data_IF_956331912662
#
_entry.id   IF_956331912662
#
_cell.length_a   1.000
_cell.length_b   1.000
_cell.length_c   1.000
_cell.angle_alpha   90.00
_cell.angle_beta   90.00
_cell.angle_gamma   90.00
#
_symmetry.space_group_name_H-M   'P 1'
#
loop_
_entity.id
_entity.type
_entity.pdbx_description
1 polymer ?
#
# COMPACT_ATOMS: atom_id res chain seq x y z
N UNK A 1 -25.30 22.40 -6.00
CA UNK A 1 -24.85 22.32 -5.40
C UNK A 1 -25.53 22.32 -3.67
N UNK A 2 -25.17 21.86 -2.92
CA UNK A 2 -26.25 21.52 -1.39
C UNK A 2 -26.01 22.94 -0.80
N UNK A 3 -26.94 23.54 0.22
CA UNK A 3 -26.77 24.28 1.03
C UNK A 3 -26.03 23.89 2.41
N UNK A 4 -25.96 24.88 3.24
CA UNK A 4 -24.91 24.59 4.30
C UNK A 4 -25.64 23.94 4.77
N UNK A 5 -26.71 23.92 5.47
CA UNK A 5 -27.52 23.22 6.06
C UNK A 5 -27.90 21.57 5.89
N UNK A 6 -27.53 21.43 4.31
CA UNK A 6 -28.11 19.75 4.05
C UNK A 6 -26.55 19.47 3.81
N UNK A 7 -25.51 20.21 3.71
CA UNK A 7 -24.15 19.67 4.02
C UNK A 7 -23.76 19.16 5.48
N UNK A 8 -24.17 20.06 6.51
CA UNK A 8 -24.11 19.79 7.94
C UNK A 8 -24.72 18.41 8.24
N UNK A 9 -26.29 17.98 7.46
CA UNK A 9 -26.82 16.96 7.53
C UNK A 9 -26.22 15.87 7.00
N UNK A 10 -25.86 16.21 5.84
CA UNK A 10 -25.35 14.99 5.32
C UNK A 10 -23.73 14.48 6.10
N UNK A 11 -23.18 15.23 6.32
CA UNK A 11 -22.14 15.19 7.14
C UNK A 11 -22.47 14.38 8.52
N UNK A 12 -23.34 14.53 9.43
CA UNK A 12 -23.96 14.02 10.83
C UNK A 12 -24.31 12.67 10.03
N UNK A 13 -25.20 12.58 9.17
CA UNK A 13 -25.70 11.36 9.05
C UNK A 13 -24.04 10.49 8.57
N UNK A 14 -23.72 10.67 8.18
CA UNK A 14 -21.94 9.78 7.59
C UNK A 14 -21.18 9.93 9.07
N UNK A 15 -21.40 10.37 9.82
CA UNK A 15 -20.46 10.10 10.65
C UNK A 15 -20.83 9.56 11.81
N UNK A 16 -22.54 9.55 12.13
CA UNK A 16 -23.44 8.63 12.67
C UNK A 16 -23.63 6.99 12.23
N UNK A 17 -23.56 7.36 11.20
CA UNK A 17 -23.86 6.01 10.22
C UNK A 17 -22.56 4.90 10.27
N UNK A 18 -21.29 5.68 10.39
CA UNK A 18 -20.06 4.95 10.15
C UNK A 18 -19.82 4.35 12.01
N UNK A 19 -20.21 5.07 12.64
CA UNK A 19 -20.26 4.59 14.56
C UNK A 19 -21.28 3.65 14.49
N UNK A 20 -22.55 3.59 14.24
CA UNK A 20 -23.70 3.34 15.12
C UNK A 20 -23.50 1.95 13.61
N UNK A 21 -23.65 1.75 12.56
CA UNK A 21 -24.14 0.73 11.13
C UNK A 21 -25.36 1.03 11.69
N UNK A 22 -26.21 1.87 11.77
CA UNK A 22 -27.74 2.27 11.68
C UNK A 22 -28.33 2.93 11.11
N UNK A 23 -29.55 3.24 10.18
CA UNK A 23 -30.24 4.20 9.67
C UNK A 23 -30.26 5.06 10.45
N UNK A 24 -29.87 6.33 9.70
CA UNK A 24 -29.98 7.42 10.76
C UNK A 24 -31.42 8.66 10.99
N UNK A 25 -31.79 8.52 11.92
CA UNK A 25 -33.60 9.02 11.89
C UNK A 25 -33.12 11.04 12.08
N UNK A 26 -34.17 11.73 11.44
CA UNK A 26 -33.96 12.61 11.24
C UNK A 26 -34.21 13.83 13.33
N UNK A 27 -34.58 13.07 14.19
CA UNK A 27 -34.54 13.57 15.46
C UNK A 27 -33.44 13.21 15.73
N UNK A 28 -32.49 12.28 15.53
CA UNK A 28 -30.86 12.07 16.00
C UNK A 28 -30.27 12.97 15.26
N UNK A 29 -30.48 13.15 14.05
CA UNK A 29 -29.43 14.22 13.23
C UNK A 29 -29.40 15.99 13.87
N UNK A 30 -31.19 15.79 14.54
CA UNK A 30 -31.40 17.12 14.44
C UNK A 30 -30.97 17.29 16.11
N UNK A 31 -30.45 16.73 17.05
CA UNK A 31 -30.18 17.18 18.16
C UNK A 31 -28.86 16.70 18.03
N UNK A 32 -27.52 16.58 17.29
CA UNK A 32 -26.47 16.49 16.58
C UNK A 32 -26.15 17.60 16.32
N UNK A 33 -26.84 18.41 15.24
CA UNK A 33 -27.03 19.77 14.67
C UNK A 33 -26.58 20.91 15.40
N UNK A 34 -25.43 21.63 15.06
CA UNK A 34 -24.77 22.69 16.00
C UNK A 34 -25.80 24.00 15.92
N UNK A 35 -26.75 23.69 15.02
CA UNK A 35 -27.98 25.09 14.71
C UNK A 35 -29.01 24.08 14.88
N UNK A 36 -30.48 25.04 15.80
CA UNK A 36 -31.65 25.12 15.83
C UNK A 36 -32.67 24.88 14.69
N UNK A 37 -33.13 23.46 14.81
CA UNK A 37 -34.03 22.88 13.53
C UNK A 37 -35.24 22.31 13.95
N UNK A 38 -36.44 22.42 13.52
CA UNK A 38 -37.13 21.35 13.58
C UNK A 38 -36.93 19.66 12.97
N UNK A 39 -37.31 18.66 13.61
CA UNK A 39 -37.28 17.52 12.91
C UNK A 39 -37.76 17.08 11.63
N UNK A 40 -39.34 18.20 11.47
CA UNK A 40 -39.94 18.03 10.66
C UNK A 40 -38.67 18.29 8.65
N UNK A 41 -38.35 19.92 9.91
CA UNK A 41 -37.12 20.10 8.98
C UNK A 41 -36.14 19.27 8.01
N UNK A 42 -35.25 18.80 9.25
CA UNK A 42 -34.51 17.45 8.89
C UNK A 42 -34.63 16.92 7.72
N UNK A 43 -36.50 15.89 8.42
CA UNK A 43 -36.71 15.09 7.35
C UNK A 43 -37.12 15.61 5.51
N UNK A 44 -37.46 16.74 5.57
CA UNK A 44 -37.45 17.59 4.43
C UNK A 44 -36.28 17.60 3.74
N UNK A 45 -35.20 18.03 4.20
CA UNK A 45 -33.86 18.02 3.65
C UNK A 45 -33.66 16.85 3.14
N UNK A 46 -33.54 15.70 4.31
CA UNK A 46 -32.88 14.29 4.28
C UNK A 46 -33.58 13.92 2.67
N UNK A 47 -34.90 13.97 2.21
CA UNK A 47 -35.89 13.85 1.42
C UNK A 47 -35.00 14.26 -0.47
N UNK A 48 -34.69 15.81 0.07
CA UNK A 48 -33.73 16.22 -0.98
C UNK A 48 -32.63 16.06 -1.28
N UNK A 49 -31.86 15.29 -0.22
CA UNK A 49 -30.61 14.32 -0.42
C UNK A 49 -30.72 13.16 -1.17
N UNK A 50 -31.61 12.81 -0.85
CA UNK A 50 -32.30 11.46 -1.49
C UNK A 50 -32.91 11.61 -2.34
N UNK A 51 -33.60 12.31 -3.15
CA UNK A 51 -33.96 12.63 -4.14
C UNK A 51 -32.56 12.96 -4.87
N UNK A 52 -31.66 13.88 -4.81
CA UNK A 52 -30.15 13.82 -5.25
C UNK A 52 -29.32 12.53 -5.10
N UNK A 53 -29.57 11.58 -4.85
CA UNK A 53 -29.13 10.42 -4.88
C UNK A 53 -28.14 10.10 -3.99
N UNK A 54 -27.66 11.51 -3.03
CA UNK A 54 -26.39 11.01 -2.00
C UNK A 54 -27.57 10.23 -0.54
N UNK A 55 -28.39 9.95 -0.39
CA UNK A 55 -28.57 8.93 0.69
C UNK A 55 -30.35 8.09 0.35
N UNK A 56 -29.73 6.75 0.67
CA UNK A 56 -31.13 6.30 0.45
C UNK A 56 -31.68 5.70 1.99
N UNK A 57 -32.88 4.88 1.41
CA UNK A 57 -33.99 4.51 2.40
C UNK A 57 -33.70 2.89 2.18
N UNK A 58 -33.52 2.35 3.44
CA UNK A 58 -33.54 1.02 3.83
C UNK A 58 -35.11 0.39 3.63
N UNK A 59 -36.10 1.06 3.99
CA UNK A 59 -37.35 1.03 4.55
C UNK A 59 -38.30 2.27 4.44
N UNK A 60 -39.38 2.02 4.36
CA UNK A 60 -40.49 3.18 4.91
C UNK A 60 -40.76 4.02 5.74
N UNK A 61 -40.19 3.37 6.73
CA UNK A 61 -40.53 3.56 7.99
C UNK A 61 -38.95 3.94 8.49
N UNK A 62 -37.69 3.76 7.81
CA UNK A 62 -36.73 3.46 8.57
C UNK A 62 -35.53 5.09 8.10
N UNK A 63 -34.80 5.52 9.09
CA UNK A 63 -34.29 6.16 8.78
C UNK A 63 -33.59 6.49 7.56
N UNK A 64 -31.92 7.26 7.84
CA UNK A 64 -31.45 7.45 6.39
C UNK A 64 -30.40 6.74 6.42
N UNK A 65 -29.25 5.84 5.32
CA UNK A 65 -28.14 5.39 5.24
C UNK A 65 -27.88 6.41 3.89
N UNK A 66 -26.05 6.25 4.27
CA UNK A 66 -25.64 7.47 3.21
C UNK A 66 -25.43 6.14 1.94
N UNK A 67 -25.43 7.15 1.04
CA UNK A 67 -24.92 6.02 -0.44
C UNK A 67 -23.91 6.30 -0.58
N UNK A 68 -23.08 5.57 -1.93
CA UNK A 68 -21.82 5.39 -2.31
C UNK A 68 -21.59 7.20 -2.69
N UNK A 69 -22.21 7.97 -3.85
CA UNK A 69 -22.30 9.23 -3.81
C UNK A 69 -22.53 10.28 -2.68
N UNK A 70 -23.27 9.62 -1.78
CA UNK A 70 -23.39 10.21 -0.50
C UNK A 70 -21.81 10.40 0.24
N UNK A 71 -20.92 9.57 0.28
CA UNK A 71 -19.91 9.10 0.58
C UNK A 71 -19.00 10.40 -0.05
N UNK A 72 -18.55 9.74 -1.82
CA UNK A 72 -17.93 10.74 -2.70
C UNK A 72 -18.40 11.88 -2.62
N UNK A 73 -19.65 12.67 -2.49
CA UNK A 73 -19.67 14.07 -1.89
C UNK A 73 -18.79 14.51 -0.11
N UNK A 74 -19.10 13.62 0.50
CA UNK A 74 -18.21 14.38 1.73
C UNK A 74 -16.84 13.99 1.23
N UNK A 75 -16.59 12.89 1.17
CA UNK A 75 -14.66 13.32 0.48
C UNK A 75 -14.43 14.44 -0.21
N UNK A 76 -15.03 15.20 -0.91
CA UNK A 76 -14.64 15.67 -2.01
C UNK A 76 -14.90 16.97 -1.35
N UNK A 77 -15.89 17.60 -0.85
CA UNK A 77 -16.38 18.96 0.00
C UNK A 77 -16.41 19.04 1.36
N UNK A 78 -16.73 18.42 2.29
CA UNK A 78 -16.83 17.95 3.56
C UNK A 78 -16.06 17.53 4.51
N UNK A 79 -15.28 16.31 3.84
CA UNK A 79 -14.11 15.80 5.00
C UNK A 79 -12.98 17.00 5.95
N UNK A 80 -12.89 16.58 7.19
CA UNK A 80 -12.17 16.89 7.71
C UNK A 80 -11.71 16.27 8.34
N UNK A 81 -9.62 15.86 8.36
CA UNK A 81 -9.18 15.23 8.56
C UNK A 81 -9.04 15.16 10.39
N UNK A 82 -9.20 14.05 11.54
CA UNK A 82 -9.30 14.22 12.80
C UNK A 82 -8.42 14.03 13.44
N UNK A 83 -7.40 14.55 14.44
CA UNK A 83 -5.87 14.45 14.95
C UNK A 83 -6.23 13.06 15.56
N UNK A 84 -5.24 11.94 15.35
CA UNK A 84 -5.44 10.78 16.11
C UNK A 84 -5.08 11.22 17.29
N UNK A 85 -5.66 10.12 18.17
CA UNK A 85 -5.33 10.31 19.33
C UNK A 85 -3.93 9.66 20.22
N UNK A 86 -3.45 9.84 21.15
CA UNK A 86 -2.06 10.52 21.99
C UNK A 86 -1.88 8.99 21.68
N UNK A 87 -2.51 8.06 22.69
CA UNK A 87 -2.38 6.58 22.72
C UNK A 87 -1.64 5.93 21.29
N UNK A 88 -2.36 6.28 20.11
CA UNK A 88 -2.57 5.72 18.82
C UNK A 88 -0.95 5.81 18.07
N UNK A 89 -0.74 7.19 18.20
CA UNK A 89 0.82 7.98 18.22
C UNK A 89 1.69 7.54 18.74
N UNK A 90 1.67 7.36 20.25
CA UNK A 90 2.99 6.78 20.81
C UNK A 90 2.90 5.12 20.39
N UNK A 91 1.75 4.55 20.10
CA UNK A 91 2.05 3.34 19.77
C UNK A 91 2.88 3.01 18.56
N UNK A 92 2.28 3.88 17.30
CA UNK A 92 2.64 4.03 16.32
C UNK A 92 4.63 4.12 16.33
N UNK A 93 5.19 4.91 17.12
CA UNK A 93 6.36 5.46 17.39
C UNK A 93 7.26 4.06 17.87
N UNK A 94 6.58 3.81 19.46
CA UNK A 94 7.29 2.31 19.41
C UNK A 94 7.23 1.44 18.71
N UNK A 95 5.86 0.84 17.91
CA UNK A 95 6.00 0.08 17.09
C UNK A 95 7.45 0.54 15.64
N UNK A 96 7.14 1.19 15.58
CA UNK A 96 8.60 1.76 14.61
C UNK A 96 10.15 2.13 15.08
N UNK A 97 9.79 2.26 16.18
CA UNK A 97 11.55 2.22 16.93
C UNK A 97 12.25 1.21 17.30
N UNK A 98 11.41 -0.29 16.63
CA UNK A 98 12.26 -1.19 16.65
C UNK A 98 13.72 -1.69 16.19
N UNK A 99 14.52 -2.42 16.51
CA UNK A 99 15.55 -2.46 15.69
C UNK A 99 16.00 -3.05 14.66
N UNK A 100 15.55 -2.39 13.25
CA UNK A 100 15.36 -3.09 12.28
C UNK A 100 16.91 -3.39 11.46
N UNK A 101 17.03 -4.43 10.36
CA UNK A 101 17.88 -4.91 10.22
C UNK A 101 18.48 -4.43 8.56
N UNK A 102 16.76 -4.48 7.92
CA UNK A 102 16.88 -4.06 6.75
C UNK A 102 15.33 -3.16 5.95
N UNK A 103 15.45 -2.54 5.46
CA UNK A 103 14.71 -2.16 4.88
C UNK A 103 13.21 -2.20 4.60
N UNK A 104 13.56 -3.64 3.71
CA UNK A 104 11.97 -4.46 4.10
C UNK A 104 11.69 -4.73 4.97
N UNK A 105 11.99 -4.92 6.34
CA UNK A 105 11.82 -5.37 7.50
C UNK A 105 10.66 -4.09 7.99
N UNK A 106 10.86 -3.07 7.89
CA UNK A 106 10.82 -1.30 8.32
C UNK A 106 9.14 -1.51 7.77
N UNK A 107 9.25 -1.75 6.33
CA UNK A 107 8.04 -1.75 5.38
C UNK A 107 6.81 -2.56 5.80
N UNK A 108 7.63 -4.24 6.01
CA UNK A 108 6.24 -5.18 6.23
C UNK A 108 5.83 -4.79 7.42
N UNK A 109 6.59 -4.31 8.68
CA UNK A 109 6.03 -4.01 9.63
C UNK A 109 5.37 -3.06 9.95
N UNK A 110 5.59 -1.69 8.76
CA UNK A 110 4.36 -0.51 8.71
C UNK A 110 2.99 -1.13 7.95
N UNK A 111 2.77 -2.34 7.31
CA UNK A 111 1.52 -2.88 7.10
C UNK A 111 1.25 -3.24 7.86
N UNK A 112 1.86 -3.82 8.92
CA UNK A 112 1.34 -4.72 10.03
C UNK A 112 0.33 -4.32 11.60
N UNK A 113 1.46 -2.96 11.37
CA UNK A 113 1.01 -2.16 12.30
C UNK A 113 -0.55 -1.42 12.23
N UNK A 114 -0.43 -0.52 10.95
CA UNK A 114 -1.53 -0.14 10.07
C UNK A 114 -2.87 -1.33 10.08
N UNK A 115 -2.47 -3.11 10.23
CA UNK A 115 -3.64 -3.34 10.19
C UNK A 115 -4.28 -3.70 11.12
N UNK A 116 -3.11 -3.85 12.31
CA UNK A 116 -3.30 -3.74 14.12
C UNK A 116 -4.28 -2.76 14.21
N UNK A 117 -3.86 -1.83 14.00
CA UNK A 117 -4.55 -0.35 14.07
C UNK A 117 -5.94 -0.06 13.81
N UNK A 118 -6.06 -0.75 12.70
CA UNK A 118 -7.72 -0.57 11.70
C UNK A 118 -8.54 -1.59 11.69
N UNK A 119 -7.89 -3.05 12.10
CA UNK A 119 -8.91 -3.99 11.75
C UNK A 119 -9.41 -4.09 10.06
N UNK A 120 -8.01 -3.68 9.55
CA UNK A 120 -8.36 -3.82 7.84
C UNK A 120 -7.34 -4.57 6.78
N UNK A 121 -7.45 -4.79 5.81
CA UNK A 121 -6.04 -5.35 5.14
C UNK A 121 -5.31 -3.78 4.81
N UNK A 122 -3.82 -4.09 5.18
CA UNK A 122 -3.12 -2.84 5.23
C UNK A 122 -2.12 -3.24 3.87
N UNK A 123 -1.49 -2.68 2.98
CA UNK A 123 -0.55 -2.44 2.15
C UNK A 123 0.37 -1.59 2.16
N UNK A 124 1.77 -1.99 2.12
CA UNK A 124 2.92 -0.98 2.30
C UNK A 124 3.86 -1.95 1.13
N UNK A 125 4.17 -0.49 0.34
CA UNK A 125 4.90 -0.64 -0.75
C UNK A 125 6.48 0.17 -0.20
N UNK A 126 7.88 -0.26 -0.07
CA UNK A 126 8.89 0.43 0.00
C UNK A 126 9.58 1.69 -0.42
N UNK A 127 10.51 2.28 -0.53
CA UNK A 127 10.57 3.23 -1.52
C UNK A 127 10.95 3.14 -2.92
N UNK A 128 11.13 3.24 -4.01
CA UNK A 128 11.71 2.73 -5.94
C UNK A 128 12.94 2.27 -5.59
N UNK A 129 12.90 1.43 -6.36
CA UNK A 129 14.62 0.74 -6.71
C UNK A 129 15.27 1.47 -7.14
N UNK A 130 14.64 2.51 -8.16
CA UNK A 130 15.14 3.15 -8.96
C UNK A 130 16.53 4.23 -9.03
N UNK A 131 16.65 3.90 -7.43
CA UNK A 131 18.00 4.58 -7.43
C UNK A 131 19.09 3.76 -6.44
N UNK A 132 18.39 2.30 -6.50
CA UNK A 132 18.80 1.62 -5.41
C UNK A 132 20.35 1.16 -6.32
N UNK A 133 21.38 0.88 -5.86
CA UNK A 133 22.54 0.35 -6.30
C UNK A 133 23.06 -0.94 -5.89
N UNK A 134 23.80 -1.67 -6.47
CA UNK A 134 24.57 -2.77 -6.37
C UNK A 134 25.84 -2.33 -5.43
N UNK A 135 26.08 -3.06 -4.37
CA UNK A 135 27.05 -2.98 -3.61
C UNK A 135 27.75 -4.00 -3.58
N UNK A 136 27.54 -4.98 -3.61
CA UNK A 136 28.04 -6.20 -3.97
C UNK A 136 27.46 -7.49 -4.53
N UNK A 137 28.17 -8.59 -5.30
CA UNK A 137 27.70 -9.76 -5.86
C UNK A 137 28.38 -10.36 -5.18
N UNK A 138 28.29 -12.26 -4.82
CA UNK A 138 28.77 -13.04 -4.59
C UNK A 138 28.46 -14.49 -4.36
N UNK A 139 29.35 -15.52 -5.16
CA UNK A 139 28.71 -16.73 -5.11
C UNK A 139 29.69 -17.31 -4.03
N UNK A 140 28.42 -18.54 -2.77
CA UNK A 140 29.07 -18.96 -1.95
C UNK A 140 28.59 -20.64 -2.09
N UNK A 141 29.93 -21.56 -2.57
CA UNK A 141 29.39 -23.01 -2.74
C UNK A 141 28.73 -23.30 -1.35
N UNK A 142 27.94 -24.47 -1.68
CA UNK A 142 27.34 -25.11 -0.73
C UNK A 142 27.62 -26.24 -0.91
N UNK A 143 27.41 -27.23 -2.30
CA UNK A 143 28.17 -28.17 -2.41
C UNK A 143 28.81 -28.57 -3.72
N UNK A 144 29.00 -29.87 -4.15
CA UNK A 144 29.43 -29.54 -5.52
C UNK A 144 29.10 -29.84 -6.82
N UNK A 145 27.22 -29.61 -6.56
CA UNK A 145 26.29 -29.21 -7.63
C UNK A 145 25.22 -27.71 -7.01
N UNK A 146 25.76 -27.23 -6.02
CA UNK A 146 25.03 -26.12 -5.52
C UNK A 146 26.05 -25.25 -4.85
N UNK A 147 25.24 -23.83 -5.59
CA UNK A 147 25.50 -22.25 -5.22
C UNK A 147 24.64 -21.46 -4.50
N UNK A 148 24.81 -20.79 -3.72
CA UNK A 148 23.87 -19.67 -3.21
C UNK A 148 24.58 -18.53 -3.67
N UNK A 149 23.91 -17.50 -4.52
CA UNK A 149 24.52 -16.38 -5.09
C UNK A 149 24.12 -15.14 -4.11
N UNK A 150 24.66 -14.38 -3.89
CA UNK A 150 24.28 -13.09 -3.24
C UNK A 150 24.26 -11.86 -3.36
N UNK A 151 23.43 -11.31 -3.86
CA UNK A 151 23.44 -9.42 -4.15
C UNK A 151 22.94 -8.80 -2.93
N UNK A 152 24.18 -7.78 -2.87
CA UNK A 152 23.87 -6.73 -1.99
C UNK A 152 23.53 -5.48 -2.32
N UNK A 153 22.90 -4.03 -1.98
CA UNK A 153 22.56 -3.20 -2.15
C UNK A 153 22.63 -2.27 -1.48
N UNK A 154 22.84 -0.63 -1.70
CA UNK A 154 23.36 0.27 -0.67
C UNK A 154 22.15 1.15 0.53
N UNK A 155 20.80 0.37 -0.05
CA UNK A 155 19.74 0.00 0.83
C UNK A 155 19.56 -0.76 1.80
N UNK A 156 20.91 -1.56 2.15
CA UNK A 156 21.06 -2.80 2.88
C UNK A 156 20.31 -4.52 2.77
N UNK A 157 19.72 -3.95 1.80
CA UNK A 157 19.19 -5.37 1.22
C UNK A 157 19.94 -6.07 0.82
N UNK A 158 19.76 -7.49 1.07
CA UNK A 158 20.55 -8.90 1.07
C UNK A 158 19.61 -9.85 0.12
N UNK A 159 19.52 -10.43 -1.35
CA UNK A 159 18.81 -11.36 -1.90
C UNK A 159 19.79 -12.20 -2.05
N UNK A 160 19.60 -13.36 -1.82
CA UNK A 160 20.19 -15.08 -2.19
C UNK A 160 19.18 -15.90 -2.79
N UNK A 161 19.78 -16.57 -3.46
CA UNK A 161 19.60 -17.24 -4.19
C UNK A 161 20.34 -18.72 -4.32
N UNK A 162 19.27 -20.23 -3.57
CA UNK A 162 20.69 -21.17 -4.11
C UNK A 162 20.27 -21.80 -5.49
N UNK A 163 20.91 -22.08 -5.98
CA UNK A 163 20.75 -22.75 -7.75
C UNK A 163 21.36 -24.30 -7.84
N UNK A 164 21.17 -25.01 -8.50
CA UNK A 164 21.47 -25.99 -8.69
C UNK A 164 22.69 -26.51 -9.99
N UNK A 165 23.98 -27.03 -10.05
CA UNK A 165 24.45 -26.20 -11.07
C UNK A 165 24.66 -27.73 -12.18
N UNK A 166 23.82 -27.74 -13.33
CA UNK A 166 24.13 -29.25 -13.91
C UNK A 166 25.42 -29.91 -13.80
N UNK A 167 26.74 -29.26 -13.73
CA UNK A 167 27.89 -29.81 -14.10
C UNK A 167 28.50 -29.39 -12.83
N UNK A 168 29.90 -29.73 -12.33
CA UNK A 168 30.54 -29.34 -11.71
C UNK A 168 31.49 -27.95 -11.97
N UNK A 169 30.94 -26.71 -11.77
CA UNK A 169 31.88 -25.86 -11.96
C UNK A 169 33.03 -25.64 -11.01
N UNK A 170 34.08 -25.50 -11.54
CA UNK A 170 35.29 -24.95 -10.93
C UNK A 170 35.04 -23.62 -9.71
N UNK A 171 36.27 -23.47 -8.66
CA UNK A 171 35.69 -22.47 -7.89
C UNK A 171 36.19 -21.02 -8.38
N UNK A 172 37.44 -21.60 -9.16
CA UNK A 172 38.55 -20.90 -10.07
C UNK A 172 37.43 -20.07 -11.10
N UNK A 173 36.76 -20.42 -11.80
CA UNK A 173 35.44 -19.79 -12.95
C UNK A 173 34.63 -19.04 -12.22
N UNK A 174 33.95 -19.36 -11.02
CA UNK A 174 32.94 -19.06 -10.24
C UNK A 174 33.58 -17.39 -9.37
N UNK A 175 35.26 -17.13 -9.15
CA UNK A 175 35.60 -16.12 -8.74
C UNK A 175 35.79 -14.93 -9.39
N UNK A 176 36.39 -15.47 -10.97
CA UNK A 176 36.41 -14.80 -12.52
C UNK A 176 35.28 -14.56 -12.40
N UNK A 177 34.53 -15.41 -12.92
CA UNK A 177 32.81 -14.95 -12.75
C UNK A 177 32.65 -13.63 -12.12
N UNK A 178 32.55 -14.06 -10.96
CA UNK A 178 32.48 -12.96 -9.73
C UNK A 178 32.72 -11.69 -9.55
N UNK A 179 34.48 -11.56 -9.85
CA UNK A 179 35.08 -10.54 -10.27
C UNK A 179 34.81 -9.76 -11.73
N UNK A 180 34.51 -10.11 -12.35
CA UNK A 180 33.84 -9.69 -13.68
C UNK A 180 31.73 -8.85 -13.54
N UNK A 181 31.83 -9.59 -12.87
CA UNK A 181 30.30 -9.22 -12.78
C UNK A 181 30.46 -8.46 -11.82
N UNK A 182 31.07 -7.95 -10.30
CA UNK A 182 31.12 -7.07 -9.57
C UNK A 182 31.96 -5.57 -10.44
N UNK A 183 32.72 -5.88 -11.28
CA UNK A 183 33.58 -4.79 -12.29
C UNK A 183 32.36 -3.62 -13.02
N UNK A 184 31.62 -4.81 -13.21
CA UNK A 184 30.44 -4.00 -14.20
C UNK A 184 29.06 -3.56 -13.35
N UNK A 185 28.68 -4.75 -12.12
CA UNK A 185 27.32 -3.86 -11.70
C UNK A 185 27.90 -3.05 -10.36
N UNK A 186 28.66 -3.59 -9.99
CA UNK A 186 29.03 -2.40 -8.22
C UNK A 186 28.84 -0.80 -8.73
N UNK A 187 27.83 -0.29 -7.99
CA UNK A 187 27.89 1.30 -7.88
C UNK A 187 26.88 1.39 -9.06
N UNK A 188 26.14 0.81 -9.80
CA UNK A 188 25.26 1.05 -11.12
C UNK A 188 23.93 0.68 -10.24
N UNK A 189 23.12 1.50 -10.87
CA UNK A 189 21.33 1.35 -10.14
C UNK A 189 21.21 0.21 -10.62
N UNK A 190 20.02 -0.34 -10.11
CA UNK A 190 19.29 -1.56 -10.25
C UNK A 190 18.29 -1.55 -11.81
N UNK A 191 17.83 -0.32 -12.18
CA UNK A 191 17.15 0.04 -13.04
C UNK A 191 17.21 -0.15 -13.99
N UNK A 192 19.07 0.55 -13.93
CA UNK A 192 20.11 0.47 -15.48
C UNK A 192 20.30 -0.30 -15.81
N UNK A 193 20.01 -1.50 -15.03
CA UNK A 193 20.78 -2.79 -15.11
C UNK A 193 19.94 -3.75 -16.46
N UNK A 194 19.74 -3.25 -17.72
CA UNK A 194 19.06 -3.39 -19.02
C UNK A 194 19.85 -4.84 -19.58
N UNK A 195 18.82 -5.44 -20.66
CA UNK A 195 19.00 -6.46 -21.26
C UNK A 195 20.66 -6.46 -21.95
N UNK A 196 21.29 -5.07 -22.41
CA UNK A 196 22.50 -4.51 -23.09
C UNK A 196 23.50 -4.90 -22.38
N UNK A 197 23.09 -4.65 -20.82
CA UNK A 197 24.20 -4.84 -19.88
C UNK A 197 24.74 -6.04 -19.77
N UNK A 198 23.39 -7.22 -19.79
CA UNK A 198 23.26 -8.28 -19.30
C UNK A 198 23.98 -9.08 -20.23
N UNK A 199 23.82 -8.78 -22.02
CA UNK A 199 24.40 -9.42 -22.85
C UNK A 199 25.84 -9.20 -23.01
N UNK A 200 26.34 -7.93 -22.62
CA UNK A 200 27.61 -7.48 -22.55
C UNK A 200 28.54 -8.41 -21.78
N UNK A 201 27.68 -8.67 -20.58
CA UNK A 201 28.52 -9.37 -18.90
C UNK A 201 28.33 -11.11 -19.89
N UNK A 202 27.39 -11.67 -20.20
CA UNK A 202 27.12 -12.69 -21.02
C UNK A 202 28.36 -12.92 -22.18
N UNK A 203 28.49 -12.29 -23.00
CA UNK A 203 29.63 -12.34 -24.12
C UNK A 203 31.12 -11.91 -23.43
N UNK A 204 30.84 -11.54 -22.56
CA UNK A 204 32.54 -11.27 -21.23
C UNK A 204 33.05 -12.77 -20.67
N UNK A 205 32.14 -13.16 -19.99
CA UNK A 205 31.46 -14.83 -19.54
C UNK A 205 31.85 -15.66 -20.38
N UNK A 206 31.78 -15.37 -21.50
CA UNK A 206 31.82 -16.69 -22.51
C UNK A 206 32.78 -16.95 -23.09
N UNK A 207 33.41 -15.24 -23.72
CA UNK A 207 35.53 -15.30 -23.79
C UNK A 207 36.01 -15.51 -22.95
N UNK A 208 35.59 -15.79 -21.57
CA UNK A 208 36.80 -15.88 -20.23
C UNK A 208 36.25 -17.61 -20.26
N UNK A 209 35.39 -18.31 -20.96
CA UNK A 209 35.51 -19.90 -20.41
C UNK A 209 34.31 -20.38 -19.02
N UNK A 210 33.90 -18.54 -18.67
CA UNK A 210 32.75 -18.93 -17.16
C UNK A 210 31.50 -19.79 -18.01
N UNK A 211 31.07 -20.67 -17.08
CA UNK A 211 30.10 -21.15 -16.87
C UNK A 211 28.28 -20.31 -17.34
N UNK A 212 27.77 -20.75 -18.31
CA UNK A 212 26.40 -20.11 -18.87
C UNK A 212 25.49 -19.86 -17.67
N UNK A 213 25.70 -20.37 -16.65
CA UNK A 213 24.84 -20.27 -15.65
C UNK A 213 24.44 -19.95 -14.35
N UNK A 214 25.72 -19.42 -14.80
CA UNK A 214 26.30 -17.99 -13.49
C UNK A 214 25.27 -16.63 -14.26
N UNK A 215 25.38 -16.35 -15.34
CA UNK A 215 24.51 -15.35 -15.76
C UNK A 215 22.81 -15.89 -15.73
N UNK A 216 22.29 -16.94 -15.68
CA UNK A 216 20.84 -17.35 -15.55
C UNK A 216 20.71 -17.49 -13.83
N UNK A 217 21.87 -17.10 -13.32
CA UNK A 217 22.14 -17.11 -11.53
C UNK A 217 21.98 -15.19 -11.29
N UNK A 218 22.37 -14.49 -12.13
CA UNK A 218 22.46 -13.28 -11.64
C UNK A 218 21.41 -12.44 -12.53
N UNK A 219 20.63 -13.04 -13.72
CA UNK A 219 19.70 -12.73 -13.92
C UNK A 219 18.41 -12.43 -12.66
N UNK A 220 18.00 -13.55 -12.54
CA UNK A 220 17.71 -13.97 -11.05
C UNK A 220 17.25 -13.36 -9.93
N UNK A 221 18.77 -13.33 -9.75
CA UNK A 221 18.59 -12.55 -8.40
C UNK A 221 18.40 -10.75 -8.94
N UNK A 222 18.99 -10.24 -9.85
CA UNK A 222 18.82 -8.97 -10.39
C UNK A 222 17.49 -8.84 -10.04
N UNK A 223 16.38 -9.79 -11.23
CA UNK A 223 14.64 -9.83 -11.11
C UNK A 223 14.44 -9.90 -9.58
N UNK A 224 14.62 -10.33 -8.75
CA UNK A 224 13.99 -10.60 -7.70
C UNK A 224 14.82 -9.30 -6.66
N UNK A 225 15.50 -8.49 -6.58
CA UNK A 225 15.81 -7.39 -6.31
C UNK A 225 15.64 -6.15 -6.97
N UNK A 226 15.21 -6.52 -8.32
CA UNK A 226 14.48 -5.20 -9.02
C UNK A 226 12.75 -5.25 -8.47
N UNK A 227 12.24 -6.20 -7.99
CA UNK A 227 10.69 -6.32 -7.59
C UNK A 227 10.19 -5.87 -6.47
N UNK A 228 9.59 -5.09 -6.99
CA UNK A 228 8.77 -4.01 -6.01
C UNK A 228 8.39 -4.48 -4.97
N UNK A 229 8.90 -4.59 -3.86
CA UNK A 229 8.16 -5.92 -2.68
C UNK A 229 6.70 -4.90 -1.99
N UNK A 230 6.05 -5.48 -2.35
CA UNK A 230 4.41 -5.26 -1.82
C UNK A 230 4.38 -5.88 -1.13
N UNK A 231 4.05 -5.62 0.63
CA UNK A 231 4.19 -6.44 1.91
C UNK A 231 2.46 -6.45 2.18
N UNK A 232 1.87 -7.16 2.33
CA UNK A 232 -0.15 -7.27 2.84
C UNK A 232 -0.04 -8.09 4.08
N UNK A 233 -0.88 -6.99 5.09
CA UNK A 233 -1.40 -7.73 6.43
C UNK A 233 -2.24 -7.45 6.66
N UNK A 234 -3.07 -8.37 7.28
CA UNK A 234 -4.42 -8.39 7.68
C UNK A 234 -5.67 -8.62 6.62
N UNK A 235 -5.12 -9.93 6.09
CA UNK A 235 -6.17 -9.76 4.99
C UNK A 235 -7.05 -11.44 5.02
N UNK A 236 -7.48 -11.37 6.30
CA UNK A 236 -8.23 -11.82 7.03
C UNK A 236 -9.05 -11.41 7.26
N UNK A 237 -8.80 -9.92 7.54
CA UNK A 237 -10.15 -8.84 8.05
C UNK A 237 -11.14 -8.31 7.01
N UNK A 238 -11.00 -8.78 5.64
CA UNK A 238 -11.67 -8.71 4.42
C UNK A 238 -13.11 -9.52 4.40
N UNK A 239 -13.01 -10.46 4.85
CA UNK A 239 -13.55 -11.40 5.51
C UNK A 239 -14.80 -11.10 6.52
N UNK A 240 -14.06 -9.78 7.53
CA UNK A 240 -14.86 -10.05 8.64
C UNK A 240 -16.69 -9.19 8.01
N UNK A 241 -16.10 -8.72 6.94
CA UNK A 241 -17.76 -7.63 6.44
C UNK A 241 -18.10 -8.35 5.04
N UNK A 242 -17.73 -9.66 5.04
CA UNK A 242 -18.67 -10.64 4.19
C UNK A 242 -19.81 -11.16 5.00
N UNK A 243 -20.96 -10.79 4.79
CA UNK A 243 -21.97 -11.18 4.84
C UNK A 243 -22.88 -12.37 4.81
N UNK A 244 -22.10 -13.14 2.71
CA UNK A 244 -22.62 -14.11 2.13
C UNK A 244 -21.84 -15.51 1.88
N UNK A 245 -22.14 -16.08 2.55
CA UNK A 245 -22.16 -17.80 2.54
C UNK A 245 -21.64 -18.37 1.04
N UNK A 246 -21.09 -17.24 0.29
CA UNK A 246 -20.25 -17.71 -1.05
C UNK A 246 -18.97 -17.69 -1.36
N UNK A 247 -18.43 -19.02 -0.82
CA UNK A 247 -17.67 -19.32 -0.64
C UNK A 247 -16.57 -19.14 -2.27
N UNK A 248 -17.41 -19.42 -3.30
CA UNK A 248 -16.66 -18.69 -4.38
C UNK A 248 -15.81 -17.38 -4.57
N UNK A 249 -16.86 -16.45 -4.01
CA UNK A 249 -16.22 -14.51 -4.23
C UNK A 249 -14.82 -14.77 -2.64
N UNK A 250 -15.47 -15.51 -2.01
CA UNK A 250 -14.38 -15.47 -0.97
C UNK A 250 -12.72 -16.22 -1.68
N UNK A 251 -12.87 -16.89 -2.13
CA UNK A 251 -11.88 -17.43 -2.99
C UNK A 251 -11.08 -16.49 -3.86
N UNK A 252 -12.00 -16.26 -5.01
CA UNK A 252 -11.59 -14.76 -5.84
C UNK A 252 -11.19 -13.59 -5.32
N UNK A 253 -11.39 -13.46 -3.86
CA UNK A 253 -11.34 -12.14 -3.24
C UNK A 253 -9.60 -12.61 -2.77
N UNK A 254 -9.76 -13.60 -1.97
CA UNK A 254 -7.94 -14.00 -1.52
C UNK A 254 -7.30 -14.20 -3.09
N UNK A 255 -7.69 -14.97 -3.96
CA UNK A 255 -6.66 -14.90 -4.73
C UNK A 255 -6.28 -13.72 -5.61
N UNK A 256 -7.54 -12.58 -5.17
CA UNK A 256 -6.86 -11.06 -5.90
C UNK A 256 -6.06 -10.34 -4.94
N UNK A 257 -5.94 -10.89 -4.09
CA UNK A 257 -4.76 -10.33 -2.59
C UNK A 257 -3.80 -11.06 -2.66
N UNK A 258 -3.63 -12.50 -3.04
CA UNK A 258 -2.37 -12.96 -3.04
C UNK A 258 -1.28 -12.81 -4.19
N UNK A 259 -2.35 -12.19 -5.57
CA UNK A 259 -1.77 -12.15 -6.62
C UNK A 259 -0.97 -10.39 -6.43
N UNK A 260 0.44 -10.23 -6.09
CA UNK A 260 1.15 -9.02 -5.86
C UNK A 260 0.70 -8.43 -7.47
N UNK A 261 0.52 -8.82 -8.35
CA UNK A 261 0.64 -8.29 -9.85
C UNK A 261 -0.80 -7.61 -9.87
N UNK A 262 -1.73 -8.24 -9.33
CA UNK A 262 -3.09 -7.73 -9.10
C UNK A 262 -3.02 -6.56 -8.17
N UNK A 263 -2.29 -6.57 -7.08
CA UNK A 263 -2.64 -5.81 -5.96
C UNK A 263 -1.56 -3.83 -6.39
N UNK A 264 -0.51 -4.40 -7.58
CA UNK A 264 0.36 -3.51 -7.97
C UNK A 264 -1.06 -2.66 -8.41
N UNK A 265 -1.48 -2.98 -9.69
CA UNK A 265 -2.44 -2.51 -10.41
C UNK A 265 -3.66 -1.89 -9.48
N UNK A 266 -4.17 -2.60 -8.71
CA UNK A 266 -5.07 -1.68 -7.90
C UNK A 266 -4.51 -0.31 -6.76
N UNK A 267 -3.35 -0.69 -6.35
CA UNK A 267 -2.75 1.26 -5.83
C UNK A 267 -2.02 1.27 -6.77
N UNK A 268 -2.33 1.14 -8.12
CA UNK A 268 -1.78 1.84 -9.45
C UNK A 268 -1.68 3.21 -9.65
N UNK A 269 -0.40 3.68 -9.04
CA UNK A 269 -0.15 5.17 -9.63
C UNK A 269 -0.19 5.78 -11.36
N UNK A 270 -1.22 6.29 -10.78
CA UNK A 270 -1.62 7.17 -12.43
C UNK A 270 -0.67 8.16 -11.92
N UNK A 271 1.22 8.42 -12.48
CA UNK A 271 1.59 9.68 -12.48
C UNK A 271 1.03 11.19 -12.63
N UNK A 272 -0.50 11.07 -13.31
CA UNK A 272 -1.00 12.00 -13.91
C UNK A 272 -2.12 12.70 -12.70
N UNK A 273 -2.72 11.46 -11.51
CA UNK A 273 -3.19 12.19 -10.39
C UNK A 273 -2.39 12.86 -9.42
N UNK A 274 -1.23 13.37 -9.58
CA UNK A 274 -0.29 14.15 -8.59
C UNK A 274 -0.83 15.80 -9.21
N UNK A 275 -1.66 15.86 -10.26
CA UNK A 275 -1.85 17.30 -11.05
C UNK A 275 -2.74 17.98 -10.98
N UNK A 276 -4.33 16.73 -10.57
CA UNK A 276 -5.27 17.35 -10.05
C UNK A 276 -5.69 17.94 -8.74
N UNK A 277 -4.75 17.48 -7.60
CA UNK A 277 -5.36 17.66 -6.19
C UNK A 277 -4.57 18.89 -5.61
N UNK A 278 -4.86 20.42 -6.11
CA UNK A 278 -4.39 21.38 -5.13
C UNK A 278 -5.25 21.38 -3.94
N UNK A 279 -5.99 20.15 -3.42
CA UNK A 279 -6.45 20.02 -2.03
C UNK A 279 -6.28 19.21 -1.10
N UNK A 280 -4.85 19.97 -0.52
CA UNK A 280 -5.13 19.70 1.45
C UNK A 280 -4.68 18.02 2.10
N UNK A 281 -5.06 17.00 1.26
CA UNK A 281 -4.25 15.92 1.94
C UNK A 281 -3.97 15.56 0.43
N UNK A 282 -3.44 14.58 0.84
CA UNK A 282 -2.00 14.17 0.50
C UNK A 282 -2.69 11.96 0.27
N UNK A 283 -4.04 11.84 1.08
CA UNK A 283 -4.27 10.73 1.09
C UNK A 283 -5.32 10.13 -0.16
N UNK A 284 -5.09 9.94 -1.45
CA UNK A 284 -6.27 9.41 -2.17
C UNK A 284 -7.05 8.44 -1.64
N UNK A 285 -8.69 8.58 -1.70
CA UNK A 285 -10.06 7.49 -1.61
C UNK A 285 -10.58 6.77 -2.94
N UNK A 286 -10.51 5.65 -3.15
CA UNK A 286 -11.40 5.07 -3.96
C UNK A 286 -12.08 4.08 -3.36
N UNK A 287 -13.60 4.23 -3.82
CA UNK A 287 -14.46 3.71 -3.47
C UNK A 287 -15.53 2.60 -4.20
N UNK A 288 -15.74 1.50 -4.13
CA UNK A 288 -15.95 0.65 -4.40
C UNK A 288 -15.57 0.33 -6.29
N UNK A 289 -16.80 1.21 -7.11
CA UNK A 289 -17.16 0.75 -8.06
C UNK A 289 -16.10 1.59 -8.98
N UNK A 290 -15.26 2.47 -8.31
CA UNK A 290 -13.64 2.89 -8.85
C UNK A 290 -12.74 2.32 -8.67
N UNK A 291 -12.77 1.00 -7.98
CA UNK A 291 -11.96 -0.25 -7.72
C UNK A 291 -12.00 -1.16 -9.18
N UNK A 292 -11.04 -1.36 -9.46
CA UNK A 292 -10.89 -1.93 -10.84
C UNK A 292 -11.86 -3.61 -11.43
N UNK A 293 -12.22 -4.07 -9.89
CA UNK A 293 -13.17 -5.38 -9.93
C UNK A 293 -14.22 -4.86 -8.99
N UNK A 294 -15.15 -5.58 -9.40
CA UNK A 294 -16.73 -5.51 -8.96
C UNK A 294 -16.99 -6.60 -7.83
N UNK A 295 -15.73 -7.28 -7.32
CA UNK A 295 -15.18 -7.97 -6.04
C UNK A 295 -15.21 -7.15 -4.79
N UNK A 296 -14.37 -5.77 -5.15
CA UNK A 296 -14.27 -4.75 -4.38
C UNK A 296 -15.56 -3.77 -4.11
N UNK A 297 -16.63 -4.25 -4.56
CA UNK A 297 -17.95 -2.94 -4.73
C UNK A 297 -17.92 -2.63 -3.30
N UNK A 298 -18.01 -2.97 -1.82
CA UNK A 298 -18.87 -2.79 -1.08
C UNK A 298 -16.96 -2.54 0.02
N UNK A 299 -15.93 -2.53 -0.97
CA UNK A 299 -14.60 -2.06 -0.32
C UNK A 299 -14.39 -0.14 -0.70
N UNK A 300 -13.59 -0.26 0.32
CA UNK A 300 -12.05 1.14 -0.48
C UNK A 300 -11.36 1.15 0.23
N UNK A 301 -10.51 1.99 -0.98
CA UNK A 301 -8.99 1.92 -0.49
C UNK A 301 -8.34 3.02 -0.34
N UNK A 302 -7.83 3.13 0.45
CA UNK A 302 -7.22 4.08 0.92
C UNK A 302 -5.52 4.70 0.99
N UNK A 303 -5.32 5.51 0.00
CA UNK A 303 -4.06 5.01 -0.67
C UNK A 303 -3.02 6.40 -0.16
N UNK A 304 -1.69 5.89 0.77
CA UNK A 304 -1.15 7.60 1.07
C UNK A 304 0.32 7.40 0.42
N UNK A 305 1.14 7.92 0.19
CA UNK A 305 2.63 8.25 -0.41
C UNK A 305 3.48 8.91 0.38
N UNK A 306 4.69 8.29 0.71
CA UNK A 306 6.04 8.91 2.04
C UNK A 306 6.81 8.91 0.71
N UNK A 307 7.73 10.23 0.68
CA UNK A 307 9.13 10.13 0.44
C UNK A 307 9.86 10.10 1.45
N UNK A 308 11.14 9.35 0.63
CA UNK A 308 12.20 9.18 1.63
C UNK A 308 13.30 10.44 0.68
N UNK A 309 13.36 11.60 0.58
CA UNK A 309 13.99 12.12 -0.01
C UNK A 309 14.41 11.57 -1.41
N UNK A 310 15.75 11.29 -1.37
CA UNK A 310 17.10 11.04 -2.32
C UNK A 310 16.39 9.17 -2.92
N UNK A 311 16.08 8.68 -1.98
CA UNK A 311 15.95 7.11 -1.89
C UNK A 311 14.53 6.61 -2.60
N UNK A 312 13.94 7.59 -3.13
CA UNK A 312 12.36 7.68 -3.80
C UNK A 312 11.18 7.89 -2.96
N UNK A 313 10.21 7.22 -3.09
CA UNK A 313 8.97 7.21 -2.97
C UNK A 313 8.16 5.89 -2.67
N UNK A 314 7.68 5.63 -1.58
CA UNK A 314 6.58 4.54 -1.73
C UNK A 314 5.72 4.80 -0.98
N UNK A 315 4.47 3.71 -0.88
CA UNK A 315 3.34 3.65 -0.49
C UNK A 315 2.48 2.82 0.47
N UNK A 316 1.66 3.26 1.24
CA UNK A 316 0.82 2.64 2.00
C UNK A 316 -0.41 2.61 1.73
N UNK A 317 -1.05 1.60 1.85
CA UNK A 317 -3.09 1.93 1.32
C UNK A 317 -3.49 1.32 2.74
N UNK A 318 -4.92 0.89 2.75
CA UNK A 318 -5.92 0.65 3.81
C UNK A 318 -6.79 0.26 2.90
N UNK A 319 -7.53 -1.07 2.82
CA UNK A 319 -8.81 -1.78 1.75
C UNK A 319 -9.74 -2.29 3.37
N UNK A 320 -10.52 -1.52 3.15
CA UNK A 320 -11.86 -1.29 4.52
C UNK A 320 -13.04 -1.69 3.81
N UNK A 321 -14.15 -1.45 4.26
CA UNK A 321 -15.59 -1.28 4.02
C UNK A 321 -15.64 -0.24 3.71
N UNK A 322 -16.88 -0.25 2.59
CA UNK A 322 -17.24 1.61 2.17
C UNK A 322 -17.89 2.46 2.90
N UNK A 323 -18.18 1.80 4.48
CA UNK A 323 -18.50 2.77 5.35
C UNK A 323 -17.59 2.92 6.86
N UNK A 324 -16.48 2.79 6.58
CA UNK A 324 -15.39 3.20 7.30
C UNK A 324 -15.12 4.63 8.16
N UNK A 325 -14.77 4.64 8.81
CA UNK A 325 -14.50 6.54 9.74
C UNK A 325 -13.47 7.03 8.41
N UNK A 326 -13.34 7.61 7.30
CA UNK A 326 -12.50 8.28 6.74
C UNK A 326 -11.95 9.29 7.35
N UNK A 327 -12.43 10.15 7.75
CA UNK A 327 -11.97 11.50 8.43
C UNK A 327 -11.02 10.92 9.76
N UNK A 328 -11.08 9.76 10.51
CA UNK A 328 -10.06 9.07 11.33
C UNK A 328 -9.15 8.17 10.33
N UNK A 329 -9.39 7.16 9.44
CA UNK A 329 -8.23 6.71 8.31
C UNK A 329 -7.63 7.50 7.80
N UNK A 330 -8.03 8.47 7.30
CA UNK A 330 -7.11 9.85 6.33
C UNK A 330 -6.51 9.95 7.36
N UNK A 331 -6.34 10.86 8.83
CA UNK A 331 -5.57 11.21 10.05
C UNK A 331 -4.53 10.15 10.29
N UNK A 332 -4.93 9.16 10.26
CA UNK A 332 -4.20 8.07 10.50
C UNK A 332 -2.83 7.35 9.67
N UNK A 333 -3.23 7.55 8.40
CA UNK A 333 -2.39 7.58 7.33
C UNK A 333 -1.17 8.66 6.94
N UNK A 334 -2.17 9.87 6.90
CA UNK A 334 -1.52 11.35 6.85
C UNK A 334 -0.29 10.93 7.93
N UNK A 335 -0.75 10.63 9.59
CA UNK A 335 0.35 10.91 10.41
C UNK A 335 1.52 9.91 10.08
N UNK A 336 0.79 8.76 9.85
CA UNK A 336 1.61 7.28 9.75
C UNK A 336 2.43 7.37 8.34
N UNK A 337 2.55 7.79 7.42
CA UNK A 337 3.06 8.04 6.44
C UNK A 337 4.30 8.83 6.35
N UNK A 338 4.59 9.93 7.53
CA UNK A 338 5.26 10.70 8.44
C UNK A 338 6.09 10.08 8.53
N UNK A 339 5.82 9.51 9.97
CA UNK A 339 6.59 8.97 10.62
C UNK A 339 7.58 7.47 9.95
N UNK A 340 7.10 6.55 9.33
CA UNK A 340 7.57 5.73 8.48
C UNK A 340 8.62 6.82 7.71
N UNK A 341 8.52 7.69 6.95
CA UNK A 341 9.68 8.20 5.96
C UNK A 341 10.14 8.87 6.96
N UNK A 342 10.35 9.18 8.51
CA UNK A 342 11.22 9.91 9.11
C UNK A 342 12.37 8.57 9.45
N UNK A 343 11.57 7.27 9.42
CA UNK A 343 12.31 6.01 10.05
C UNK A 343 12.96 5.21 9.10
N UNK A 344 12.37 5.91 8.19
CA UNK A 344 13.46 4.99 6.45
C UNK A 344 14.70 6.21 6.50
N UNK A 345 14.11 7.08 6.44
CA UNK A 345 15.37 8.25 6.58
C UNK A 345 16.14 7.90 7.65
N UNK A 346 15.93 7.70 8.76
CA UNK A 346 17.15 7.78 10.01
C UNK A 346 18.06 6.54 9.77
N UNK A 347 16.87 5.42 8.89
CA UNK A 347 17.82 3.83 8.62
C UNK A 347 18.68 3.79 7.81
N UNK A 348 18.46 4.48 6.76
CA UNK A 348 19.25 5.23 5.84
C UNK A 348 20.53 6.15 6.21
N UNK A 349 20.23 7.07 7.23
CA UNK A 349 20.86 7.75 7.54
C UNK A 349 22.52 7.06 8.41
N UNK A 350 22.55 5.47 8.92
CA UNK A 350 23.35 5.09 9.46
C UNK A 350 24.24 4.17 8.28
N UNK A 351 24.18 4.37 7.15
CA UNK A 351 25.31 3.38 6.37
C UNK A 351 25.93 4.90 5.13
N UNK A 352 26.04 5.54 5.66
CA UNK A 352 26.81 7.03 5.17
C UNK A 352 28.38 7.02 6.06
#
# INVERSE_FOLDING_TARGET
MLTERQELILKTIIMDFTQTHEPVGSKTVMNQLPVKVSSATVRNEMAVLEEKGLLEKTHSSSGRIPSTAGYRYYLDHLINPVKIPASVYNRIIYQLDQPFQQVNEIVQEAAKILSDLTNYTAFAAGPETHSVKVTGFRIVPLSSHQVMAILVTDDGNVKNQIYTLPHHTNGEEIEKAVRLINDQLVGKSLSSINEVLLKRIADHLIARGSAPEILDLLQDVIKDAASEQMYVDGQINLLSNYENDDLTKIKSLYKLIDQNDALSSLIGFNPEDELKNDSSSKVQVKLGSELPSDLLENYSLLTAQYSVGKYGKGTIALLGPTNMPYSQMIGLLEYFRNELAKKLLDYYGRFK
#
